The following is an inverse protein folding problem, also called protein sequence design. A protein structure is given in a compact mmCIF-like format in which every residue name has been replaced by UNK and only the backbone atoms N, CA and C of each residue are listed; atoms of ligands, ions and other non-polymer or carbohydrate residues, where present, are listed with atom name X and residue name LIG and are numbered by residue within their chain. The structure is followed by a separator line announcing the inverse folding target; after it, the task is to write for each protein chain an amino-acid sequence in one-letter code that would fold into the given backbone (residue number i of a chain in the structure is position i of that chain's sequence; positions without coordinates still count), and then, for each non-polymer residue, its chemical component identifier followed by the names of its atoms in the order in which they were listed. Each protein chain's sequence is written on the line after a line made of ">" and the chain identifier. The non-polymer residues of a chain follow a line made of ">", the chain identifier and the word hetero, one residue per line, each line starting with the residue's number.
data_IF_966057565996
#
_entry.id   IF_966057565996
#
_cell.length_a   1.000
_cell.length_b   1.000
_cell.length_c   1.000
_cell.angle_alpha   90.00
_cell.angle_beta   90.00
_cell.angle_gamma   90.00
#
_symmetry.space_group_name_H-M   'P 1'
#
loop_
_entity.id
_entity.type
_entity.pdbx_description
1 polymer ?
#
# COMPACT_ATOMS: atom_id res chain seq x y z
N UNK A 1 3.67 11.45 -19.26
CA UNK A 1 4.31 10.34 -17.74
C UNK A 1 3.62 10.98 -16.87
N UNK A 2 2.11 10.81 -16.35
CA UNK A 2 1.18 11.42 -15.72
C UNK A 2 1.38 11.41 -13.93
N UNK A 3 2.46 12.06 -13.67
CA UNK A 3 2.75 12.41 -12.10
C UNK A 3 1.33 12.94 -11.36
N UNK A 4 0.80 11.61 -10.71
CA UNK A 4 -0.32 11.48 -9.89
C UNK A 4 -0.04 12.04 -8.68
N UNK A 5 -0.39 13.86 -8.01
CA UNK A 5 0.37 13.91 -6.90
C UNK A 5 0.55 12.48 -5.85
N UNK A 6 1.86 11.97 -5.29
CA UNK A 6 1.92 11.36 -4.37
C UNK A 6 1.89 11.64 -3.11
N UNK A 7 1.36 13.11 -2.80
CA UNK A 7 0.96 13.70 -1.40
C UNK A 7 -0.05 12.71 -0.63
N UNK A 8 -0.96 12.00 -0.73
CA UNK A 8 -1.73 11.62 -0.33
C UNK A 8 -2.85 9.85 -0.53
N UNK A 9 -1.71 9.42 -1.26
CA UNK A 9 -2.03 8.03 -1.42
C UNK A 9 -1.43 7.19 0.19
N UNK A 10 -2.78 6.84 1.02
CA UNK A 10 -2.47 5.71 2.09
C UNK A 10 -1.68 4.38 1.79
N UNK A 11 -0.69 4.30 2.82
CA UNK A 11 -0.38 2.97 2.84
C UNK A 11 -0.13 2.65 4.28
N UNK A 12 0.38 1.25 4.31
CA UNK A 12 0.43 0.51 5.79
C UNK A 12 1.96 -0.72 4.80
N UNK A 13 3.08 -0.51 6.02
CA UNK A 13 4.23 -1.02 5.49
C UNK A 13 4.90 -2.05 6.57
N UNK A 14 5.60 -3.16 6.52
CA UNK A 14 5.99 -3.89 7.43
C UNK A 14 8.30 -3.24 6.72
N UNK A 15 8.61 -3.98 7.31
CA UNK A 15 10.31 -3.81 6.59
C UNK A 15 10.12 -4.30 4.97
N UNK A 16 9.80 -5.08 4.87
CA UNK A 16 9.55 -5.62 3.69
C UNK A 16 9.06 -5.77 2.38
N UNK A 17 7.49 -5.37 2.88
CA UNK A 17 6.24 -4.88 1.84
C UNK A 17 5.69 -3.29 2.41
N UNK A 18 5.33 -2.94 1.33
CA UNK A 18 4.53 -1.98 1.67
C UNK A 18 3.25 -2.08 0.60
N UNK A 19 1.35 -1.81 0.93
CA UNK A 19 0.74 -2.22 0.57
C UNK A 19 -0.03 -0.54 1.05
N UNK A 20 -0.52 -0.20 -0.53
CA UNK A 20 -0.96 1.01 -0.71
C UNK A 20 -2.82 0.50 -1.15
N UNK A 21 -3.65 1.72 -0.41
CA UNK A 21 -5.31 1.47 -0.80
C UNK A 21 -5.52 1.21 -1.78
N UNK A 22 -5.01 1.50 -3.25
CA UNK A 22 -5.31 0.45 -4.31
C UNK A 22 -5.17 -0.33 -4.62
N UNK A 23 -4.41 -1.07 -3.72
CA UNK A 23 -4.25 -2.70 -3.42
C UNK A 23 -2.62 -3.08 -4.26
N UNK A 24 -2.12 -2.05 -4.51
CA UNK A 24 -0.41 -2.66 -5.02
C UNK A 24 0.30 -2.77 -3.70
N UNK A 25 1.31 -3.75 -3.94
CA UNK A 25 2.18 -3.87 -3.05
C UNK A 25 3.33 -3.66 -3.59
N UNK A 26 4.10 -3.62 -2.92
CA UNK A 26 6.06 -3.16 -3.28
C UNK A 26 6.33 -4.19 -1.80
N UNK A 27 7.64 -4.62 -2.78
CA UNK A 27 8.91 -5.62 -1.82
C UNK A 27 9.84 -4.53 -1.85
N UNK A 28 10.25 -3.26 -0.97
CA UNK A 28 10.85 -3.29 -0.32
C UNK A 28 12.43 -3.37 0.02
N UNK A 29 12.54 -4.37 -0.13
CA UNK A 29 13.69 -5.11 0.11
C UNK A 29 14.27 -5.01 -1.69
N UNK A 30 13.73 -5.56 -2.42
CA UNK A 30 14.33 -5.73 -3.65
C UNK A 30 13.63 -4.58 -5.15
N UNK A 31 13.20 -3.57 -4.38
CA UNK A 31 12.41 -2.41 -5.24
C UNK A 31 12.21 -1.31 -3.84
N UNK A 32 12.87 -0.72 -3.83
CA UNK A 32 12.93 0.60 -2.50
C UNK A 32 12.81 1.58 -3.41
N UNK A 33 12.74 1.78 -4.44
CA UNK A 33 11.84 2.96 -5.54
C UNK A 33 10.69 2.94 -6.01
N UNK A 34 10.20 1.69 -5.17
CA UNK A 34 8.84 1.43 -5.74
C UNK A 34 8.42 1.50 -7.25
N UNK A 35 9.18 0.66 -8.18
CA UNK A 35 8.80 0.41 -9.60
C UNK A 35 8.17 -0.43 -10.09
N UNK A 36 7.74 -1.32 -9.04
CA UNK A 36 7.44 -2.75 -10.18
C UNK A 36 6.08 -3.36 -8.51
N UNK A 37 5.03 -3.11 -8.91
CA UNK A 37 3.74 -3.53 -8.21
C UNK A 37 3.34 -4.58 -8.24
N UNK A 38 3.40 -5.49 -7.29
CA UNK A 38 2.53 -6.72 -7.46
C UNK A 38 0.60 -6.57 -7.05
N UNK A 39 0.26 -6.77 -8.08
CA UNK A 39 -1.05 -7.16 -7.80
C UNK A 39 -1.52 -8.25 -7.22
N UNK A 40 -2.90 -8.72 -6.40
CA UNK A 40 -3.23 -9.65 -5.79
C UNK A 40 -3.14 -10.69 -6.32
N UNK A 41 -3.97 -10.61 -8.11
CA UNK A 41 -3.52 -11.74 -9.09
C UNK A 41 -2.47 -12.30 -8.98
N UNK A 42 -1.32 -11.63 -9.01
CA UNK A 42 -0.07 -12.46 -9.49
C UNK A 42 1.04 -12.66 -7.90
N UNK A 43 0.02 -12.44 -6.91
CA UNK A 43 1.10 -13.05 -5.30
C UNK A 43 1.34 -14.41 -5.79
N UNK A 44 2.33 -14.68 -4.66
CA UNK A 44 3.14 -15.88 -4.47
C UNK A 44 2.70 -16.13 -3.12
N UNK A 45 2.99 -17.22 -2.39
CA UNK A 45 2.58 -17.39 -0.92
C UNK A 45 3.19 -16.27 -0.05
N UNK A 46 4.23 -15.72 -0.17
CA UNK A 46 4.68 -14.69 0.48
C UNK A 46 4.01 -13.35 0.43
N UNK A 47 3.41 -12.73 -0.68
CA UNK A 47 3.07 -11.90 -0.88
C UNK A 47 1.79 -11.67 -0.45
N UNK A 48 1.24 -12.62 -0.51
CA UNK A 48 -0.53 -13.51 -0.24
C UNK A 48 -0.63 -13.01 1.38
N UNK A 49 0.88 -14.20 1.98
CA UNK A 49 0.96 -13.60 3.37
C UNK A 49 1.26 -12.11 3.91
N UNK A 50 2.22 -11.57 3.15
CA UNK A 50 1.84 -9.95 3.44
C UNK A 50 0.82 -9.39 3.38
N UNK A 51 0.02 -9.45 2.16
CA UNK A 51 -1.11 -8.82 2.41
C UNK A 51 -2.77 -9.36 3.68
N UNK A 52 -2.65 -10.55 4.17
CA UNK A 52 -3.01 -10.89 5.14
C UNK A 52 -2.78 -10.42 6.36
N UNK A 53 -1.54 -9.92 6.39
CA UNK A 53 -0.76 -9.24 7.55
C UNK A 53 -1.11 -7.65 7.66
N UNK A 54 -0.87 -6.97 6.48
CA UNK A 54 -0.87 -5.68 6.44
C UNK A 54 -2.75 -4.98 6.56
N UNK A 55 -3.09 -5.97 5.59
CA UNK A 55 -4.71 -5.44 4.80
C UNK A 55 -5.58 -5.16 6.21
N UNK A 56 -5.76 -5.94 7.57
CA UNK A 56 -6.36 -5.79 8.56
C UNK A 56 -5.86 -4.94 9.14
N UNK A 57 -4.68 -4.17 9.27
CA UNK A 57 -4.22 -2.62 10.39
C UNK A 57 -4.45 -1.92 9.00
N UNK A 58 -4.42 -2.20 8.01
CA UNK A 58 -4.51 -0.64 6.88
C UNK A 58 -6.28 -0.43 7.31
N UNK A 59 -7.06 -1.64 7.49
CA UNK A 59 -8.28 -1.02 7.61
C UNK A 59 -8.76 -0.18 9.24
N UNK A 60 -7.70 -0.40 9.74
CA UNK A 60 -7.99 0.34 11.06
C UNK A 60 -7.18 1.87 11.00
N UNK A 61 -6.79 1.96 10.05
CA UNK A 61 -6.37 3.82 9.66
C UNK A 61 -7.52 4.27 9.15
N UNK A 62 -7.98 5.26 9.60
CA UNK A 62 -9.08 6.36 10.00
C UNK A 62 -8.90 7.14 8.46
N UNK A 63 -9.54 6.38 7.73
CA UNK A 63 -10.05 7.43 6.43
C UNK A 63 -10.20 8.97 7.09
N UNK A 64 -9.35 9.61 7.35
CA UNK A 64 -9.35 11.41 7.73
C UNK A 64 -10.51 12.13 7.42
N UNK A 65 -11.31 12.35 8.50
CA UNK A 65 -12.89 13.17 7.61
C UNK A 65 -12.18 14.33 7.45
N UNK A 66 -12.91 14.77 6.12
CA UNK A 66 -12.31 16.36 5.84
C UNK A 66 -12.65 17.07 6.51
N UNK A 67 -12.02 17.98 6.06
CA UNK A 67 -11.91 19.02 7.35
C UNK A 67 -13.74 19.60 7.26
N UNK A 68 -14.43 20.02 8.26
CA UNK A 68 -15.84 20.31 8.30
C UNK A 68 -15.48 21.85 7.91
N UNK A 69 -16.31 22.42 6.67
CA UNK A 69 -16.00 23.68 6.08
C UNK A 69 -16.45 24.36 7.11
N UNK A 70 -15.17 25.58 7.57
CA UNK A 70 -15.93 26.48 8.52
C UNK A 70 -16.74 27.25 8.25
#
# INVERSE_FOLDING_TARGET
>A
MSGRNSRFARYVRNHDYKLYDDGRLFDLSADAEEEFPFTASNDNDDRAAARKQLAPIFDQMVKEKPPKPV
#
